data_IF_739551657452
#
_entry.id   IF_739551657452
#
_cell.length_a   1.000
_cell.length_b   1.000
_cell.length_c   1.000
_cell.angle_alpha   90.00
_cell.angle_beta   90.00
_cell.angle_gamma   90.00
#
_symmetry.space_group_name_H-M   'P 1'
#
loop_
_entity.id
_entity.type
_entity.pdbx_description
1 polymer ?
#
# COMPACT_ATOMS: atom_id res chain seq x y z
N UNK A 1 -5.64 -34.28 -10.49
CA UNK A 1 -6.76 -33.69 -10.33
C UNK A 1 -7.59 -33.68 -11.26
N UNK A 2 -8.47 -33.77 -11.56
CA UNK A 2 -9.24 -34.08 -12.74
C UNK A 2 -9.60 -32.70 -13.70
N UNK A 3 -8.93 -32.45 -14.90
CA UNK A 3 -9.09 -31.45 -15.67
C UNK A 3 -10.18 -30.91 -15.79
N UNK A 4 -11.09 -31.86 -15.97
CA UNK A 4 -12.74 -32.21 -16.32
C UNK A 4 -13.87 -30.67 -15.48
N UNK A 5 -13.50 -30.55 -13.87
CA UNK A 5 -14.07 -30.05 -12.78
C UNK A 5 -13.18 -28.47 -13.09
N UNK A 6 -12.24 -27.80 -14.08
CA UNK A 6 -12.03 -26.60 -14.86
C UNK A 6 -12.32 -25.84 -15.82
N UNK A 7 -13.07 -26.75 -16.31
CA UNK A 7 -13.56 -26.23 -17.71
C UNK A 7 -14.90 -25.42 -17.65
N UNK A 8 -15.18 -24.61 -18.28
CA UNK A 8 -16.31 -23.33 -18.79
C UNK A 8 -16.38 -22.81 -17.12
N UNK A 9 -15.27 -22.74 -16.48
CA UNK A 9 -15.35 -21.92 -15.23
C UNK A 9 -14.72 -20.30 -15.42
N UNK A 10 -15.69 -19.15 -15.35
CA UNK A 10 -14.70 -18.03 -15.97
C UNK A 10 -13.75 -16.90 -15.42
N UNK A 11 -13.71 -17.92 -13.64
CA UNK A 11 -12.37 -17.46 -13.26
C UNK A 11 -10.92 -18.30 -13.60
N UNK A 12 -11.12 -19.46 -14.39
CA UNK A 12 -10.31 -19.91 -15.61
C UNK A 12 -9.69 -19.21 -16.30
N UNK A 13 -10.69 -19.02 -17.03
CA UNK A 13 -10.64 -17.75 -17.86
C UNK A 13 -9.77 -16.57 -18.22
N UNK A 14 -10.33 -16.12 -16.71
CA UNK A 14 -9.62 -14.57 -16.35
C UNK A 14 -8.72 -14.96 -16.06
N UNK A 15 -8.30 -15.85 -15.39
CA UNK A 15 -6.31 -16.57 -14.70
C UNK A 15 -5.79 -16.86 -16.27
N UNK A 16 -6.18 -17.38 -16.95
CA UNK A 16 -5.15 -17.62 -18.06
C UNK A 16 -5.53 -16.50 -18.86
N UNK A 17 -6.65 -15.50 -19.18
CA UNK A 17 -6.18 -14.38 -19.72
C UNK A 17 -5.28 -13.29 -19.03
N UNK A 18 -4.77 -13.29 -17.62
CA UNK A 18 -3.92 -12.54 -17.11
C UNK A 18 -2.84 -13.21 -17.38
N UNK A 19 -2.15 -14.34 -17.15
CA UNK A 19 -1.00 -15.07 -17.08
C UNK A 19 -0.89 -15.07 -18.63
N UNK A 20 -2.04 -14.90 -19.35
CA UNK A 20 -1.07 -15.08 -20.77
C UNK A 20 -0.65 -13.24 -21.61
N UNK A 21 -0.57 -12.37 -20.58
CA UNK A 21 -0.26 -11.02 -20.35
C UNK A 21 0.80 -10.43 -20.11
N UNK A 22 1.32 -11.29 -19.18
CA UNK A 22 2.41 -11.65 -18.13
C UNK A 22 4.01 -11.63 -18.96
N UNK A 23 5.09 -10.80 -18.43
CA UNK A 23 5.99 -11.10 -19.13
C UNK A 23 6.70 -12.73 -18.61
N UNK A 24 7.06 -13.18 -20.02
CA UNK A 24 8.08 -14.56 -19.63
C UNK A 24 8.69 -14.66 -18.32
N UNK A 25 9.95 -13.66 -18.43
CA UNK A 25 10.80 -13.88 -17.07
C UNK A 25 9.64 -14.34 -15.97
N UNK A 26 8.57 -13.54 -15.33
CA UNK A 26 7.86 -12.77 -14.39
C UNK A 26 7.59 -14.60 -14.38
N UNK A 27 6.96 -15.32 -15.55
CA UNK A 27 6.05 -16.84 -15.36
C UNK A 27 7.17 -17.33 -15.06
N UNK A 28 8.59 -17.33 -15.80
CA UNK A 28 9.42 -18.10 -15.29
C UNK A 28 9.83 -18.30 -13.86
N UNK A 29 9.54 -16.72 -13.24
CA UNK A 29 10.19 -16.89 -12.03
C UNK A 29 8.57 -17.64 -10.90
N UNK A 30 7.72 -17.38 -11.46
CA UNK A 30 6.69 -17.74 -10.20
C UNK A 30 6.21 -19.21 -10.59
N UNK A 31 6.11 -19.20 -11.76
CA UNK A 31 5.65 -20.81 -12.44
C UNK A 31 6.52 -22.09 -12.55
N UNK A 32 7.87 -21.63 -12.82
CA UNK A 32 8.80 -22.88 -13.76
C UNK A 32 10.00 -23.07 -12.33
N UNK A 33 9.62 -22.53 -11.02
CA UNK A 33 10.83 -22.96 -10.19
C UNK A 33 10.21 -24.83 -9.91
N UNK A 34 11.22 -25.75 -8.79
CA UNK A 34 11.05 -26.98 -8.68
C UNK A 34 10.63 -27.20 -7.76
N UNK A 35 10.97 -25.84 -6.29
CA UNK A 35 10.87 -26.22 -4.84
C UNK A 35 9.82 -25.17 -4.45
N UNK A 36 8.76 -24.67 -5.42
CA UNK A 36 7.76 -23.90 -4.98
C UNK A 36 6.23 -24.74 -4.63
N UNK A 37 5.54 -25.23 -3.73
CA UNK A 37 4.26 -25.76 -3.42
C UNK A 37 3.08 -24.68 -2.46
N UNK A 38 2.02 -24.63 -3.17
CA UNK A 38 1.66 -23.92 -2.55
C UNK A 38 0.98 -24.42 -1.11
N UNK A 39 1.41 -23.49 0.32
CA UNK A 39 1.16 -23.87 1.35
C UNK A 39 0.09 -23.29 1.80
N UNK A 40 -0.89 -24.19 3.09
CA UNK A 40 -2.39 -23.89 3.43
C UNK A 40 -1.03 -23.11 4.89
N UNK A 41 -2.02 -21.92 5.34
CA UNK A 41 -1.64 -21.18 6.46
C UNK A 41 -1.45 -22.00 7.61
N UNK A 42 -2.45 -23.03 7.74
CA UNK A 42 -2.33 -24.07 9.19
C UNK A 42 -0.64 -24.61 9.33
N UNK A 43 -0.53 -25.57 8.31
CA UNK A 43 1.11 -25.87 8.13
C UNK A 43 1.75 -25.12 8.42
N UNK A 44 2.27 -23.60 7.85
CA UNK A 44 3.37 -22.97 8.06
C UNK A 44 3.31 -22.36 9.71
N UNK A 45 2.07 -22.21 10.21
CA UNK A 45 1.50 -21.90 11.59
C UNK A 45 2.71 -23.30 12.30
N UNK A 46 1.96 -24.58 12.02
CA UNK A 46 2.58 -25.36 13.06
C UNK A 46 3.86 -25.45 12.77
N UNK A 47 4.32 -25.42 11.44
CA UNK A 47 6.06 -25.18 11.11
C UNK A 47 6.81 -23.76 12.25
N UNK A 48 6.50 -23.17 11.93
CA UNK A 48 6.89 -21.64 12.87
C UNK A 48 6.41 -22.07 14.37
N UNK A 49 5.34 -22.99 14.94
CA UNK A 49 5.23 -23.20 16.45
C UNK A 49 6.26 -24.22 16.57
N UNK A 50 7.38 -25.08 15.89
CA UNK A 50 8.12 -25.87 15.93
C UNK A 50 9.15 -24.96 16.72
N UNK A 51 9.62 -23.47 15.97
CA UNK A 51 10.65 -22.92 16.36
C UNK A 51 10.13 -21.79 17.56
N UNK A 52 9.27 -22.12 17.74
CA UNK A 52 8.95 -20.97 19.55
C UNK A 52 7.79 -19.99 18.80
N UNK A 53 7.77 -19.77 17.23
CA UNK A 53 7.29 -18.42 16.71
C UNK A 53 6.02 -18.85 16.63
N UNK A 54 5.04 -17.77 17.90
CA UNK A 54 3.42 -17.89 17.50
C UNK A 54 3.20 -16.75 16.76
N UNK A 55 2.28 -17.19 15.36
CA UNK A 55 1.10 -16.16 14.20
C UNK A 55 0.72 -14.66 15.34
N UNK A 56 1.32 -13.83 15.02
CA UNK A 56 0.81 -12.61 15.73
C UNK A 56 -0.52 -11.72 14.78
N UNK A 57 -0.01 -11.81 13.26
CA UNK A 57 -1.46 -11.49 12.50
C UNK A 57 -0.65 -11.18 11.26
N UNK A 58 -1.91 -11.08 10.45
CA UNK A 58 -1.80 -10.53 8.56
C UNK A 58 -0.77 -9.18 8.39
N UNK A 59 0.29 -9.24 7.79
CA UNK A 59 0.70 -7.71 7.36
C UNK A 59 -0.12 -7.33 6.10
N UNK A 60 -1.28 -7.96 5.74
CA UNK A 60 -1.64 -7.35 4.92
C UNK A 60 -3.02 -6.33 5.66
N UNK A 61 -3.04 -4.76 5.78
CA UNK A 61 -3.82 -4.15 6.76
C UNK A 61 -5.31 -4.59 6.92
N UNK A 62 -6.21 -4.18 5.54
CA UNK A 62 -7.55 -4.79 5.57
C UNK A 62 -7.69 -6.14 5.95
N UNK A 63 -7.34 -7.20 5.93
CA UNK A 63 -6.94 -8.30 6.09
C UNK A 63 -6.82 -8.60 8.03
N UNK A 64 -6.19 -7.78 8.50
CA UNK A 64 -6.44 -7.96 9.85
C UNK A 64 -7.53 -7.55 10.38
N UNK A 65 -8.32 -6.97 10.06
CA UNK A 65 -9.90 -6.27 10.39
C UNK A 65 -10.62 -7.44 10.10
N UNK A 66 -11.67 -8.42 10.94
CA UNK A 66 -12.65 -8.84 9.81
C UNK A 66 -13.84 -7.94 9.13
N UNK A 67 -14.02 -6.50 9.95
CA UNK A 67 -15.15 -5.72 9.24
C UNK A 67 -15.24 -5.93 7.81
N UNK A 68 -13.73 -5.82 7.33
CA UNK A 68 -13.49 -5.43 5.65
C UNK A 68 -13.18 -6.68 5.12
N UNK A 69 -13.42 -7.82 5.61
CA UNK A 69 -13.06 -9.07 4.79
C UNK A 69 -14.38 -9.96 4.75
N UNK A 70 -15.38 -10.19 5.75
CA UNK A 70 -16.52 -11.06 6.03
C UNK A 70 -17.32 -10.39 6.18
N UNK A 71 -18.71 -10.65 5.63
CA UNK A 71 -19.54 -10.53 5.83
C UNK A 71 -20.57 -11.17 7.76
N UNK A 72 -21.78 -10.42 8.07
CA UNK A 72 -21.99 -10.99 9.40
C UNK A 72 -22.11 -12.76 9.53
N UNK A 73 -22.84 -13.22 8.36
CA UNK A 73 -23.17 -14.39 8.48
C UNK A 73 -21.38 -15.47 8.40
N UNK A 74 -19.88 -15.13 7.88
CA UNK A 74 -19.39 -15.77 7.72
C UNK A 74 -18.51 -15.18 8.86
N UNK A 75 -18.94 -14.11 9.59
CA UNK A 75 -18.26 -13.45 11.25
C UNK A 75 -18.45 -14.57 12.28
N UNK A 76 -19.60 -15.06 12.27
CA UNK A 76 -20.72 -15.95 12.95
C UNK A 76 -19.82 -17.51 12.90
N UNK A 77 -19.51 -17.84 11.54
CA UNK A 77 -18.73 -18.73 11.71
C UNK A 77 -17.04 -18.89 11.98
N UNK A 78 -16.52 -17.88 12.20
CA UNK A 78 -15.26 -17.49 12.24
C UNK A 78 -15.35 -17.41 13.48
N UNK A 79 -16.58 -16.97 14.34
CA UNK A 79 -16.32 -16.68 15.88
C UNK A 79 -16.76 -17.96 16.68
N UNK A 80 -16.97 -19.21 16.19
CA UNK A 80 -17.83 -20.41 16.18
C UNK A 80 -16.09 -21.35 16.43
N UNK A 81 -15.23 -20.99 15.80
CA UNK A 81 -14.11 -21.74 15.59
C UNK A 81 -12.87 -21.75 17.11
N UNK A 82 -12.44 -22.29 17.42
CA UNK A 82 -11.55 -22.61 18.80
C UNK A 82 -10.61 -21.89 18.50
N UNK A 83 -9.56 -22.16 18.15
CA UNK A 83 -8.51 -21.34 17.60
C UNK A 83 -8.17 -20.14 16.81
N UNK A 84 -7.37 -19.21 16.27
CA UNK A 84 -6.71 -18.50 15.98
C UNK A 84 -6.69 -18.83 14.98
N UNK A 85 -5.42 -20.27 15.07
CA UNK A 85 -5.13 -20.37 13.78
C UNK A 85 -6.33 -21.32 12.84
N UNK A 86 -7.51 -21.88 13.06
CA UNK A 86 -8.02 -22.30 12.25
C UNK A 86 -9.33 -20.87 11.48
N UNK A 87 -9.45 -20.22 12.66
CA UNK A 87 -10.39 -18.67 12.01
C UNK A 87 -9.55 -17.89 10.56
N UNK A 88 -8.05 -18.24 10.98
CA UNK A 88 -7.71 -17.55 9.73
C UNK A 88 -7.40 -18.60 8.43
N UNK A 89 -7.03 -19.72 8.91
CA UNK A 89 -7.37 -20.86 8.24
C UNK A 89 -8.90 -20.82 6.90
N UNK A 90 -9.70 -20.97 7.77
CA UNK A 90 -11.35 -20.75 7.21
C UNK A 90 -11.16 -19.25 6.70
N UNK A 91 -10.65 -18.37 6.74
CA UNK A 91 -10.32 -16.93 6.43
C UNK A 91 -9.91 -16.51 5.05
N UNK A 92 -8.66 -17.65 5.03
CA UNK A 92 -8.29 -17.60 3.65
C UNK A 92 -9.08 -18.13 2.57
N UNK A 93 -9.65 -19.15 2.78
CA UNK A 93 -10.79 -19.99 1.93
C UNK A 93 -12.16 -18.92 1.83
N UNK A 94 -12.22 -18.19 2.49
CA UNK A 94 -13.78 -17.20 2.74
C UNK A 94 -12.98 -15.84 1.55
N UNK A 95 -11.79 -15.96 1.57
CA UNK A 95 -10.98 -14.61 0.52
C UNK A 95 -10.40 -15.35 -0.89
N UNK A 96 -10.11 -16.21 -0.90
CA UNK A 96 -9.53 -16.92 -2.29
C UNK A 96 -8.16 -16.25 -2.14
N UNK A 97 -7.64 -16.44 -0.95
CA UNK A 97 -5.99 -16.09 -0.72
C UNK A 97 -4.84 -16.69 -1.33
N UNK A 98 -4.73 -16.19 -2.24
CA UNK A 98 -3.60 -16.55 -3.02
C UNK A 98 -2.22 -16.52 -2.83
N UNK A 99 -1.91 -14.80 -1.78
CA UNK A 99 -0.95 -14.36 -0.99
C UNK A 99 -0.94 -14.38 0.11
N UNK A 100 -0.16 -14.49 1.02
CA UNK A 100 -0.01 -14.31 2.33
C UNK A 100 1.25 -13.51 3.01
N UNK A 101 1.35 -12.40 3.37
CA UNK A 101 2.45 -11.84 4.72
C UNK A 101 1.57 -11.87 6.29
N UNK A 102 2.91 -12.87 7.13
CA UNK A 102 2.33 -13.17 8.36
C UNK A 102 3.85 -12.23 9.14
N UNK A 103 3.08 -12.08 10.44
CA UNK A 103 3.87 -11.41 11.26
C UNK A 103 3.80 -12.69 12.20
N UNK A 104 5.06 -13.47 13.12
CA UNK A 104 5.57 -14.41 13.69
C UNK A 104 6.47 -13.95 14.85
N UNK A 105 6.28 -13.99 16.46
CA UNK A 105 7.11 -13.76 17.11
C UNK A 105 6.89 -14.48 17.97
N UNK A 106 8.34 -14.76 18.96
CA UNK A 106 8.72 -15.65 19.65
C UNK A 106 8.40 -14.52 21.19
N UNK A 107 7.54 -15.56 21.97
CA UNK A 107 7.31 -15.01 23.23
C UNK A 107 6.01 -13.17 22.92
N UNK A 108 5.35 -13.82 21.87
CA UNK A 108 4.14 -12.61 21.50
C UNK A 108 3.31 -12.68 22.70
N UNK A 109 3.08 -11.08 23.04
CA UNK A 109 2.12 -10.68 24.36
C UNK A 109 0.79 -10.07 23.77
N UNK A 110 -0.37 -10.41 24.29
CA UNK A 110 -1.33 -9.86 24.21
C UNK A 110 -1.23 -8.14 25.35
N UNK A 111 -1.41 -7.16 24.28
CA UNK A 111 -1.85 -5.72 25.15
C UNK A 111 -2.57 -5.79 25.52
N UNK A 112 -2.94 -5.29 26.97
CA UNK A 112 -4.19 -4.55 27.25
C UNK A 112 -5.06 -3.49 26.34
N UNK A 113 -5.96 -3.03 26.74
CA UNK A 113 -6.86 -2.21 25.60
C UNK A 113 -5.87 -1.10 26.13
N UNK A 114 -5.71 -0.24 26.92
CA UNK A 114 -5.00 0.84 27.63
C UNK A 114 -3.42 0.74 26.81
N UNK A 115 -2.81 -0.71 27.23
CA UNK A 115 -1.79 -0.47 26.78
C UNK A 115 -1.29 -0.68 24.94
N UNK A 116 -2.30 -1.15 24.55
CA UNK A 116 -2.65 -0.85 22.65
C UNK A 116 -2.50 0.39 22.66
N UNK A 117 -3.60 0.92 23.19
CA UNK A 117 -3.93 2.39 22.80
C UNK A 117 -2.53 3.28 22.85
N UNK A 118 -1.89 3.70 24.38
CA UNK A 118 -0.75 3.69 24.58
C UNK A 118 0.41 3.51 23.14
N UNK A 119 0.51 3.11 22.84
CA UNK A 119 1.45 2.08 21.72
C UNK A 119 0.88 2.48 20.55
N UNK A 120 0.18 2.56 20.06
CA UNK A 120 -0.82 3.71 18.60
C UNK A 120 -0.30 4.75 18.97
N UNK A 121 -0.88 5.37 19.70
CA UNK A 121 -0.34 6.70 20.10
C UNK A 121 0.74 7.40 19.74
N UNK A 122 1.89 6.16 19.99
CA UNK A 122 3.15 7.13 19.75
C UNK A 122 3.59 6.91 18.09
N UNK A 123 2.72 5.73 17.30
CA UNK A 123 2.64 5.65 16.10
C UNK A 123 2.32 6.59 15.11
N UNK A 124 3.38 6.99 14.27
CA UNK A 124 3.34 8.61 13.12
C UNK A 124 2.42 7.92 11.66
N UNK A 125 2.00 9.03 10.95
CA UNK A 125 1.52 9.06 10.05
C UNK A 125 1.74 10.32 8.94
N UNK A 126 1.66 9.85 7.79
CA UNK A 126 2.27 10.69 6.76
C UNK A 126 1.44 10.42 5.88
N UNK A 127 0.40 11.93 4.74
CA UNK A 127 -0.02 12.28 3.93
C UNK A 127 1.05 11.70 2.48
N UNK A 128 0.52 10.62 1.80
CA UNK A 128 0.88 9.98 0.52
C UNK A 128 0.28 10.91 -0.60
N UNK A 129 -0.54 11.78 -0.23
CA UNK A 129 -1.98 12.84 -1.48
C UNK A 129 -1.42 14.03 -0.60
N UNK A 130 -1.55 14.83 -1.54
CA UNK A 130 -1.63 16.49 -1.06
C UNK A 130 -3.25 16.36 -0.25
N UNK A 131 -3.11 17.31 0.84
CA UNK A 131 -4.48 17.20 1.61
C UNK A 131 -5.79 17.44 0.72
N UNK A 132 -5.89 18.42 -0.07
CA UNK A 132 -6.90 18.79 -1.17
C UNK A 132 -7.26 17.81 -2.08
N UNK A 133 -6.34 16.67 -1.83
CA UNK A 133 -6.95 15.50 -2.97
C UNK A 133 -6.95 14.06 -2.43
N UNK A 134 -7.08 13.87 -0.89
CA UNK A 134 -7.40 13.05 0.02
C UNK A 134 -9.37 12.68 -0.36
N UNK A 135 -9.72 11.95 -0.78
CA UNK A 135 -11.33 10.92 -1.41
C UNK A 135 -11.19 10.55 0.54
N UNK A 136 -12.58 11.20 0.85
CA UNK A 136 -13.62 10.68 2.06
C UNK A 136 -13.97 9.37 1.43
N UNK A 137 -14.50 8.79 0.51
CA UNK A 137 -14.90 7.57 -0.08
C UNK A 137 -13.95 6.57 -0.08
N UNK A 138 -13.78 5.36 0.55
CA UNK A 138 -12.79 5.05 0.40
C UNK A 138 -12.79 3.73 0.32
N UNK A 139 -11.84 2.91 -0.45
CA UNK A 139 -12.04 1.34 -0.98
C UNK A 139 -11.24 0.52 0.23
N UNK A 140 -11.97 -0.23 0.97
CA UNK A 140 -11.16 -1.16 2.32
C UNK A 140 -11.30 -2.25 1.74
N UNK A 141 -10.94 -3.37 1.28
CA UNK A 141 -10.87 -4.97 1.14
C UNK A 141 -12.34 -5.03 -0.26
N UNK A 142 -13.43 -5.85 0.33
CA UNK A 142 -14.78 -5.70 -0.49
C UNK A 142 -15.83 -4.23 -0.32
N UNK A 143 -15.30 -3.40 0.21
CA UNK A 143 -16.26 -2.54 0.55
C UNK A 143 -16.04 -1.17 0.35
N UNK A 144 -16.72 -0.23 0.04
CA UNK A 144 -16.62 1.13 -0.12
C UNK A 144 -16.78 1.72 1.58
N UNK A 145 -16.54 2.95 1.90
CA UNK A 145 -16.36 3.19 3.31
C UNK A 145 -16.15 4.64 3.16
N UNK A 146 -17.31 5.68 3.64
CA UNK A 146 -17.50 6.98 3.85
C UNK A 146 -17.00 7.11 5.06
N UNK A 147 -15.87 8.52 5.04
CA UNK A 147 -15.49 8.68 6.58
C UNK A 147 -15.67 10.10 6.83
N UNK A 148 -16.29 10.82 5.98
CA UNK A 148 -16.08 12.52 5.60
C UNK A 148 -16.92 12.84 6.69
N UNK A 149 -15.94 13.68 7.64
CA UNK A 149 -16.62 14.22 9.25
C UNK A 149 -15.60 15.59 9.58
N UNK A 150 -15.84 15.72 10.22
CA UNK A 150 -15.15 17.60 10.75
C UNK A 150 -13.85 16.56 12.03
N UNK A 151 -13.51 15.27 12.22
CA UNK A 151 -12.83 14.53 12.52
C UNK A 151 -11.28 14.31 11.20
N UNK A 152 -12.11 13.88 10.14
CA UNK A 152 -11.28 13.45 8.79
C UNK A 152 -10.75 14.67 8.42
N UNK A 153 -11.82 15.45 8.45
CA UNK A 153 -10.53 16.73 7.95
C UNK A 153 -9.33 17.70 8.57
N UNK A 154 -9.65 16.99 10.05
CA UNK A 154 -8.97 17.66 10.91
C UNK A 154 -7.50 16.79 11.03
N UNK A 155 -7.96 15.82 10.85
CA UNK A 155 -6.63 14.68 10.91
C UNK A 155 -5.62 15.07 9.51
N UNK A 156 -6.73 15.35 8.31
CA UNK A 156 -5.99 15.46 7.39
C UNK A 156 -5.01 16.86 6.86
N UNK A 157 -5.89 17.96 7.84
CA UNK A 157 -5.55 19.70 8.10
C UNK A 157 -3.72 19.11 9.00
N UNK A 158 -4.22 18.22 10.04
CA UNK A 158 -2.61 18.11 11.14
C UNK A 158 -1.63 17.44 10.23
N UNK A 159 -1.87 16.23 9.29
CA UNK A 159 -0.91 15.54 8.72
C UNK A 159 -0.58 16.74 7.38
N UNK A 160 -1.27 17.55 6.94
CA UNK A 160 -0.66 18.24 5.44
C UNK A 160 0.65 19.09 6.15
N UNK A 161 0.95 19.21 6.96
CA UNK A 161 2.45 19.89 7.75
C UNK A 161 3.31 19.31 7.95
N UNK A 162 3.05 17.66 7.69
CA UNK A 162 3.83 16.90 7.71
C UNK A 162 3.63 15.80 8.47
N UNK A 163 4.46 14.88 8.77
CA UNK A 163 3.92 13.50 9.47
C UNK A 163 3.60 13.82 11.13
N UNK A 164 2.86 13.14 11.82
CA UNK A 164 2.10 13.12 12.99
C UNK A 164 2.08 12.21 13.74
N UNK A 165 2.07 11.56 15.30
CA UNK A 165 1.76 10.85 15.88
C UNK A 165 0.17 10.76 16.02
N UNK A 166 -0.78 9.67 16.30
CA UNK A 166 -1.65 9.88 16.81
C UNK A 166 -2.38 10.71 18.11
N UNK A 167 -1.08 10.45 18.90
CA UNK A 167 -1.76 11.26 20.17
C UNK A 167 -1.28 12.72 20.00
N UNK A 168 -0.40 12.93 19.03
CA UNK A 168 -0.56 14.40 18.65
C UNK A 168 -1.50 14.95 17.78
N UNK A 169 -2.19 14.28 16.81
CA UNK A 169 -3.49 14.25 16.42
C UNK A 169 -4.62 14.39 17.16
N UNK A 170 -5.17 13.52 18.13
CA UNK A 170 -5.54 13.72 18.91
C UNK A 170 -5.50 14.65 20.22
N UNK A 171 -4.16 15.28 19.99
CA UNK A 171 -4.08 16.38 20.90
C UNK A 171 -4.88 18.36 20.35
N UNK A 172 -5.01 17.68 19.21
CA UNK A 172 -5.81 19.15 18.26
C UNK A 172 -7.16 19.40 18.84
N UNK A 173 -7.33 20.55 18.89
CA UNK A 173 -8.46 21.36 19.67
C UNK A 173 -9.77 20.48 18.78
N UNK A 174 -9.95 20.26 17.70
CA UNK A 174 -10.80 19.77 16.78
C UNK A 174 -11.01 18.11 17.76
N UNK A 175 -10.04 17.74 18.03
CA UNK A 175 -10.58 16.29 18.66
C UNK A 175 -10.52 16.04 19.81
N UNK A 176 -10.99 17.33 20.56
CA UNK A 176 -10.76 16.84 22.25
C UNK A 176 -12.14 16.21 22.43
N UNK A 177 -12.72 15.67 21.76
CA UNK A 177 -14.53 15.02 22.19
C UNK A 177 -14.75 13.70 21.23
N UNK A 178 -13.75 13.51 20.39
CA UNK A 178 -13.23 12.03 19.40
C UNK A 178 -13.12 11.24 20.51
N UNK A 179 -13.37 10.02 20.21
CA UNK A 179 -12.99 8.99 20.88
C UNK A 179 -11.57 8.22 20.04
N UNK A 180 -10.84 8.24 20.81
CA UNK A 180 -9.58 7.46 20.16
C UNK A 180 -9.83 6.64 19.10
N UNK A 181 -11.07 5.74 19.60
CA UNK A 181 -11.28 4.72 18.17
C UNK A 181 -11.51 4.95 17.13
N UNK A 182 -12.52 5.94 17.20
CA UNK A 182 -12.64 6.86 15.88
C UNK A 182 -11.72 7.14 14.83
N UNK A 183 -10.90 8.27 15.80
CA UNK A 183 -9.88 8.84 15.00
C UNK A 183 -8.71 7.25 14.59
N UNK A 184 -8.14 6.68 15.63
CA UNK A 184 -7.93 4.98 14.96
C UNK A 184 -8.34 4.61 13.80
N UNK A 185 -9.90 4.47 13.83
CA UNK A 185 -10.28 3.41 12.42
C UNK A 185 -10.25 4.32 11.65
N UNK A 186 -10.04 6.31 11.49
CA UNK A 186 -9.86 6.55 10.28
C UNK A 186 -8.57 6.81 9.87
N UNK A 187 -7.83 6.85 10.61
CA UNK A 187 -5.91 6.41 9.94
C UNK A 187 -6.38 5.65 9.37
N UNK A 188 -6.30 4.13 9.74
CA UNK A 188 -6.51 2.75 9.55
C UNK A 188 -7.35 2.26 8.02
N UNK A 189 -8.14 3.05 8.00
CA UNK A 189 -9.00 3.62 6.69
C UNK A 189 -8.51 4.35 5.57
N UNK A 190 -7.65 5.27 6.22
CA UNK A 190 -7.14 5.95 4.93
C UNK A 190 -5.46 5.58 4.79
N UNK A 191 -5.30 4.80 5.67
CA UNK A 191 -3.88 4.11 5.34
C UNK A 191 -4.11 2.63 4.04
N UNK A 192 -5.37 2.05 4.88
CA UNK A 192 -5.92 0.67 3.56
C UNK A 192 -6.06 1.41 2.03
N UNK A 193 -6.46 2.72 1.91
CA UNK A 193 -6.74 3.25 0.95
C UNK A 193 -5.97 3.85 0.22
N UNK A 194 -5.09 3.80 0.71
CA UNK A 194 -2.94 4.46 0.44
C UNK A 194 -2.92 6.06 0.49
N UNK A 195 -3.59 6.33 1.24
CA UNK A 195 -3.99 8.19 1.32
C UNK A 195 -2.97 8.26 2.36
N UNK A 196 -2.30 7.80 3.30
CA UNK A 196 -1.66 7.80 4.49
C UNK A 196 -0.76 6.82 4.48
N UNK A 197 0.32 6.68 5.04
CA UNK A 197 1.05 5.56 5.68
C UNK A 197 1.92 5.90 6.89
N UNK A 198 1.77 4.85 7.49
CA UNK A 198 2.46 4.64 8.92
C UNK A 198 3.96 5.16 8.70
N UNK A 199 4.27 5.85 9.59
CA UNK A 199 5.87 6.22 9.25
C UNK A 199 6.88 6.20 10.78
N UNK A 200 8.34 6.24 10.33
CA UNK A 200 8.94 6.70 11.87
C UNK A 200 9.60 8.10 11.71
N UNK A 201 9.40 8.48 13.17
CA UNK A 201 10.29 10.03 13.53
C UNK A 201 11.55 9.95 13.10
N UNK A 202 12.40 9.03 13.13
CA UNK A 202 13.23 9.00 12.92
C UNK A 202 14.11 9.57 11.11
N UNK A 203 14.55 10.66 11.13
CA UNK A 203 15.27 11.36 9.62
C UNK A 203 16.42 10.57 8.90
N UNK A 204 16.44 9.34 9.02
CA UNK A 204 17.55 8.61 8.07
C UNK A 204 17.88 9.78 6.87
N UNK A 205 18.88 9.68 5.97
CA UNK A 205 18.69 10.12 4.52
C UNK A 205 18.38 8.96 3.77
N UNK A 206 17.14 9.25 3.23
CA UNK A 206 16.66 8.84 1.76
C UNK A 206 17.18 9.41 -0.05
N UNK A 207 17.99 10.31 0.43
CA UNK A 207 18.23 10.98 -0.98
C UNK A 207 19.48 10.42 -1.50
N UNK A 208 20.41 9.66 -0.98
CA UNK A 208 21.29 8.95 -1.72
C UNK A 208 21.31 7.77 -2.10
N UNK A 209 19.89 6.85 -1.31
CA UNK A 209 19.31 5.68 -2.06
C UNK A 209 18.24 6.06 -3.38
N UNK A 210 17.89 7.00 -3.28
CA UNK A 210 16.59 7.50 -4.05
C UNK A 210 17.98 7.65 -5.23
N UNK A 211 18.95 8.63 -5.32
CA UNK A 211 19.71 8.72 -6.24
C UNK A 211 20.50 7.33 -6.55
N UNK A 212 20.80 6.27 -6.32
CA UNK A 212 20.85 4.86 -6.41
C UNK A 212 20.04 4.36 -7.42
N UNK A 213 18.53 4.54 -6.84
CA UNK A 213 17.59 4.02 -7.84
C UNK A 213 17.08 4.51 -9.17
N UNK A 214 17.39 5.91 -9.35
CA UNK A 214 17.63 7.07 -10.68
C UNK A 214 18.75 6.50 -11.57
N UNK A 215 20.13 6.64 -10.58
CA UNK A 215 21.32 6.31 -11.70
C UNK A 215 20.88 4.27 -12.42
N UNK A 216 20.01 3.51 -11.42
CA UNK A 216 19.86 2.31 -12.00
C UNK A 216 18.98 2.02 -12.31
N UNK A 217 18.62 2.94 -13.37
CA UNK A 217 17.01 3.25 -14.41
C UNK A 217 15.92 2.73 -13.43
N UNK A 218 15.57 3.14 -12.30
CA UNK A 218 14.59 2.92 -11.59
C UNK A 218 13.92 1.24 -11.58
N UNK A 219 15.27 1.18 -10.86
CA UNK A 219 15.51 -0.55 -10.92
C UNK A 219 14.15 -1.04 -9.55
N UNK A 220 13.80 -0.40 -8.99
CA UNK A 220 12.62 -0.05 -7.88
C UNK A 220 11.45 0.42 -8.22
N UNK A 221 10.19 0.07 -8.24
CA UNK A 221 8.81 0.78 -7.87
C UNK A 221 8.34 1.66 -6.79
N UNK A 222 9.23 1.64 -6.25
CA UNK A 222 9.59 2.67 -4.94
C UNK A 222 10.77 3.63 -4.37
N UNK A 223 10.41 4.84 -3.79
CA UNK A 223 11.44 6.06 -3.51
C UNK A 223 11.01 5.64 -1.59
N UNK A 224 12.64 5.81 -1.69
CA UNK A 224 12.79 5.99 0.28
C UNK A 224 12.38 7.68 0.73
N UNK A 225 11.52 7.53 1.45
CA UNK A 225 11.54 8.74 2.85
C UNK A 225 12.58 8.60 3.49
N UNK A 226 12.95 9.70 4.06
CA UNK A 226 13.89 9.75 5.48
C UNK A 226 12.94 8.91 6.78
N UNK A 227 11.41 8.95 6.39
CA UNK A 227 10.53 8.49 7.68
C UNK A 227 10.33 7.30 7.51
N UNK A 228 11.64 6.37 7.31
CA UNK A 228 11.78 4.89 7.21
C UNK A 228 10.89 4.27 6.42
N UNK A 229 10.00 4.80 5.36
CA UNK A 229 9.26 4.19 4.71
C UNK A 229 9.67 4.14 2.94
N UNK A 230 9.35 3.59 2.54
CA UNK A 230 9.28 3.07 1.29
C UNK A 230 7.75 3.55 0.18
N UNK A 231 7.68 4.63 -0.53
CA UNK A 231 6.27 4.82 -1.08
C UNK A 231 6.71 4.30 -2.65
N UNK A 232 5.87 3.50 -2.90
CA UNK A 232 5.40 2.84 -4.38
C UNK A 232 4.85 4.64 -5.22
N UNK A 233 5.53 4.29 -6.32
CA UNK A 233 5.20 5.22 -7.55
C UNK A 233 5.36 5.01 -8.96
N UNK A 234 4.61 5.17 -9.40
CA UNK A 234 4.74 4.74 -11.21
C UNK A 234 5.83 5.72 -11.86
N UNK A 235 5.97 4.79 -12.58
CA UNK A 235 8.02 4.99 -13.16
C UNK A 235 7.75 6.61 -13.68
N UNK A 236 7.07 7.37 -14.54
CA UNK A 236 6.81 8.57 -14.69
C UNK A 236 6.96 9.74 -13.28
N UNK A 237 6.00 9.27 -12.13
CA UNK A 237 6.17 9.97 -10.64
C UNK A 237 7.71 9.54 -9.97
N UNK A 238 8.05 8.45 -10.35
CA UNK A 238 9.68 8.35 -9.74
C UNK A 238 10.46 9.11 -10.50
N UNK A 239 10.42 9.91 -11.47
CA UNK A 239 11.10 10.59 -12.09
C UNK A 239 10.96 11.82 -11.92
N UNK A 240 9.63 12.38 -11.88
CA UNK A 240 8.98 13.49 -11.78
C UNK A 240 9.72 13.66 -9.93
N UNK A 241 9.72 12.62 -9.01
CA UNK A 241 10.14 13.22 -8.27
C UNK A 241 12.13 13.16 -7.34
N UNK A 242 12.53 12.49 -8.44
CA UNK A 242 13.84 12.42 -8.35
C UNK A 242 14.86 13.75 -8.98
N UNK A 243 13.77 14.02 -10.24
CA UNK A 243 14.42 15.23 -10.75
C UNK A 243 14.39 16.28 -11.81
N UNK A 244 12.55 16.39 -11.59
CA UNK A 244 12.16 17.85 -11.48
C UNK A 244 12.08 18.77 -10.27
N UNK A 245 12.65 19.16 -9.93
CA UNK A 245 12.72 20.42 -8.97
C UNK A 245 12.92 22.03 -10.14
N UNK A 246 11.31 22.01 -9.90
CA UNK A 246 10.59 23.57 -10.35
C UNK A 246 10.98 23.11 -12.21
N UNK A 247 10.51 24.34 -12.68
CA UNK A 247 10.22 25.13 -14.01
C UNK A 247 8.07 24.68 -14.26
N UNK A 248 8.49 24.88 -15.43
CA UNK A 248 6.64 24.66 -15.31
C UNK A 248 6.35 23.58 -16.24
N UNK A 249 4.98 23.28 -16.45
CA UNK A 249 4.45 21.77 -16.85
C UNK A 249 5.10 21.04 -18.02
N UNK A 250 5.26 22.47 -19.49
CA UNK A 250 5.63 21.72 -20.64
C UNK A 250 7.68 21.21 -20.05
N UNK A 251 8.57 21.52 -19.06
CA UNK A 251 9.82 21.63 -19.02
C UNK A 251 9.89 20.67 -18.17
N UNK A 252 8.94 20.02 -17.09
CA UNK A 252 8.28 18.86 -16.81
C UNK A 252 8.75 17.84 -17.80
N UNK A 253 7.12 17.82 -18.92
CA UNK A 253 7.13 17.42 -19.67
C UNK A 253 8.27 16.93 -20.22
N UNK A 254 9.13 17.79 -20.94
CA UNK A 254 10.50 17.69 -21.76
C UNK A 254 11.40 16.68 -21.09
N UNK A 255 11.64 17.35 -19.99
CA UNK A 255 12.73 16.28 -18.82
C UNK A 255 12.07 14.97 -19.01
N UNK A 256 11.25 14.55 -18.90
CA UNK A 256 10.24 13.57 -18.54
C UNK A 256 10.83 12.45 -19.79
N UNK A 257 10.83 13.05 -20.86
CA UNK A 257 10.85 12.63 -22.27
C UNK A 257 12.46 12.50 -22.76
N UNK A 258 13.48 12.95 -21.80
CA UNK A 258 14.86 12.86 -22.12
C UNK A 258 15.07 11.79 -20.80
N UNK A 259 14.70 11.66 -19.77
CA UNK A 259 14.95 10.56 -18.43
C UNK A 259 13.68 9.35 -19.14
N UNK A 260 13.11 9.32 -19.78
CA UNK A 260 12.79 7.51 -20.74
C UNK A 260 13.90 7.72 -21.98
N UNK A 261 14.34 8.28 -22.48
CA UNK A 261 15.08 8.04 -23.64
C UNK A 261 16.27 7.65 -22.73
N UNK A 262 16.98 8.08 -21.51
CA UNK A 262 18.29 8.10 -21.17
C UNK A 262 18.27 6.48 -21.17
N UNK A 263 16.60 6.05 -20.12
CA UNK A 263 16.64 4.76 -19.80
C UNK A 263 16.87 3.65 -21.00
N UNK A 264 16.20 4.22 -22.07
CA UNK A 264 15.79 3.32 -23.24
C UNK A 264 14.55 2.11 -23.10
N UNK A 265 13.58 3.13 -22.17
CA UNK A 265 12.15 2.71 -21.91
C UNK A 265 11.13 3.56 -23.00
N UNK A 266 10.14 3.14 -23.37
CA UNK A 266 8.79 3.38 -23.94
C UNK A 266 8.28 3.98 -22.80
N UNK A 267 7.27 4.83 -23.36
CA UNK A 267 6.23 5.49 -22.52
C UNK A 267 4.94 4.42 -23.06
N UNK A 268 4.36 4.22 -22.08
CA UNK A 268 3.41 2.93 -22.12
C UNK A 268 2.18 3.77 -21.52
N UNK A 269 0.93 3.42 -22.19
CA UNK A 269 -0.39 4.24 -21.57
C UNK A 269 -0.92 2.92 -20.54
N UNK A 270 -2.30 3.14 -20.19
CA UNK A 270 -2.70 2.11 -19.12
C UNK A 270 -3.00 1.02 -19.51
N UNK A 271 -2.93 0.78 -20.87
CA UNK A 271 -3.55 -0.78 -21.44
C UNK A 271 -2.10 -1.59 -21.74
N UNK A 272 -0.99 -0.56 -21.15
CA UNK A 272 0.50 -1.61 -21.99
C UNK A 272 0.50 -0.91 -23.09
N UNK A 273 0.14 0.07 -24.19
CA UNK A 273 0.66 -0.24 -25.27
C UNK A 273 1.80 1.14 -25.39
N UNK A 274 2.54 0.78 -26.30
CA UNK A 274 3.64 2.18 -26.89
C UNK A 274 2.99 3.04 -27.52
N UNK A 275 3.23 4.54 -26.67
CA UNK A 275 2.99 5.47 -27.04
C UNK A 275 4.65 6.17 -27.66
N UNK A 276 4.13 7.30 -28.34
CA UNK A 276 4.99 7.92 -29.75
C UNK A 276 4.99 9.22 -29.90
N UNK A 277 5.86 10.14 -30.14
CA UNK A 277 5.60 11.55 -30.59
C UNK A 277 4.51 11.55 -29.71
N UNK A 278 3.54 13.30 -30.00
CA UNK A 278 2.54 14.00 -29.58
C UNK A 278 2.00 12.86 -29.07
N UNK A 279 1.63 11.97 -28.89
CA UNK A 279 0.57 10.84 -28.03
C UNK A 279 1.55 10.71 -27.00
N UNK A 280 2.85 10.16 -26.74
CA UNK A 280 3.37 10.00 -25.69
C UNK A 280 3.78 11.47 -24.75
N UNK A 281 4.09 12.47 -25.39
CA UNK A 281 3.81 14.18 -24.80
C UNK A 281 2.65 14.10 -24.62
N UNK A 282 1.33 14.11 -24.74
CA UNK A 282 0.16 14.45 -24.25
C UNK A 282 -0.04 13.75 -23.15
N UNK A 283 0.06 12.32 -23.15
CA UNK A 283 0.07 11.48 -21.99
C UNK A 283 0.93 11.88 -20.74
N UNK A 284 2.02 11.82 -21.09
CA UNK A 284 2.89 12.41 -19.50
C UNK A 284 2.48 13.89 -19.59
N UNK A 285 2.31 14.54 -20.43
CA UNK A 285 1.46 16.49 -19.79
C UNK A 285 0.29 15.61 -18.92
N UNK A 286 -0.42 14.64 -19.18
CA UNK A 286 -1.40 14.16 -18.24
C UNK A 286 -0.98 14.05 -16.35
N UNK A 287 -0.47 12.78 -16.64
CA UNK A 287 0.19 12.46 -16.12
C UNK A 287 1.21 13.36 -14.33
N UNK A 288 2.10 14.21 -15.64
CA UNK A 288 2.79 15.22 -14.83
C UNK A 288 1.83 16.39 -14.31
N UNK A 289 0.60 16.41 -14.74
CA UNK A 289 -0.56 17.41 -13.58
C UNK A 289 -1.20 16.71 -12.72
N UNK A 290 -1.33 15.42 -13.04
CA UNK A 290 -2.10 14.68 -11.97
C UNK A 290 -1.12 14.71 -10.67
N UNK A 291 0.03 14.30 -10.84
CA UNK A 291 1.22 14.10 -9.78
C UNK A 291 1.34 15.35 -9.46
N UNK A 292 1.91 16.72 -10.20
CA UNK A 292 1.59 18.08 -9.36
C UNK A 292 0.36 18.66 -8.51
N UNK A 293 -1.05 18.03 -8.86
CA UNK A 293 -1.78 18.29 -8.25
C UNK A 293 -2.43 17.25 -7.10
N UNK A 294 -1.81 16.22 -7.33
CA UNK A 294 -2.07 15.14 -6.34
C UNK A 294 -1.09 14.52 -5.43
N UNK A 295 0.08 14.50 -5.75
CA UNK A 295 1.58 13.80 -5.03
C UNK A 295 2.28 14.99 -4.33
N UNK A 296 2.65 16.08 -5.21
CA UNK A 296 3.94 16.66 -5.11
C UNK A 296 4.34 17.58 -3.93
N UNK A 297 3.59 17.96 -3.27
CA UNK A 297 3.95 18.50 -2.08
C UNK A 297 3.67 17.54 -1.02
N UNK A 298 2.80 16.24 -0.94
CA UNK A 298 2.90 15.30 -0.37
C UNK A 298 4.36 15.00 0.07
N UNK A 299 4.76 14.63 -1.11
CA UNK A 299 5.66 13.74 -1.24
C UNK A 299 7.12 14.41 -0.74
N UNK A 300 6.76 16.08 -0.65
CA UNK A 300 8.14 16.78 -0.26
C UNK A 300 7.96 17.23 1.67
N UNK A 301 6.75 16.58 1.70
CA UNK A 301 6.72 16.78 3.58
C UNK A 301 6.96 15.79 3.68
N UNK A 302 7.13 14.23 3.10
CA UNK A 302 7.84 13.15 3.30
C UNK A 302 9.05 13.05 3.04
N UNK A 303 9.62 14.35 2.21
CA UNK A 303 11.41 14.16 2.13
C UNK A 303 11.85 13.51 1.04
N UNK A 304 10.60 12.80 0.34
CA UNK A 304 11.30 12.57 -0.85
C UNK A 304 11.69 13.60 -1.91
N UNK A 305 10.99 14.60 -2.22
CA UNK A 305 11.09 15.32 -3.01
C UNK A 305 11.51 16.40 -2.06
N UNK A 306 12.80 17.27 -2.83
CA UNK A 306 13.51 18.94 -2.55
C UNK A 306 12.49 19.89 -2.51
N UNK A 307 12.68 20.55 -1.06
CA UNK A 307 11.77 21.51 -0.84
C UNK A 307 11.55 22.36 -2.08
#
# INVERSE_FOLDING_TARGET
>A
MNTRALRDKPVVDMLLHSVSREHPRYLAHEYLHSAWEPRYFIDVAAEMAKADLTYVGTATLFAADERFTVGPEHKALLDALPTRVEREFIKDYLLDANFRRDVYSRGARVLTPQERDAELGKRAFALRVNASAVNYICQVGLAEVGIESPAAHAIVNALAAGAKTVAEIMSAPAMAHVPFAIVYDMLLILAISEQITPVERTRGTATRFNAVVRANNYCSNALASPLGVGIELSLPEMMLATGATGGNLEEQVAWLLGEYARINKPVLDAERQTLVGDAATAWLRTITSAYLQRKHNALQTMGIVAP
#
